data_IF_077519780813
#
_entry.id   IF_077519780813
#
_cell.length_a   1.000
_cell.length_b   1.000
_cell.length_c   1.000
_cell.angle_alpha   90.00
_cell.angle_beta   90.00
_cell.angle_gamma   90.00
#
_symmetry.space_group_name_H-M   'P 1'
#
loop_
_entity.id
_entity.type
_entity.pdbx_description
1 polymer ?
#
# COMPACT_ATOMS: atom_id res chain seq x y z
N UNK A 1 -5.29 -6.65 6.38
CA UNK A 1 -5.21 -6.30 4.39
C UNK A 1 -3.86 -6.98 3.83
N UNK A 2 -3.61 -6.33 2.64
CA UNK A 2 -2.76 -6.89 2.26
C UNK A 2 -1.05 -6.58 2.25
N UNK A 3 -0.79 -5.38 2.55
CA UNK A 3 -0.05 -4.66 2.99
C UNK A 3 0.48 -4.80 4.54
N UNK A 4 -0.49 -4.49 5.53
CA UNK A 4 -0.70 -4.98 7.26
C UNK A 4 -0.52 -6.43 7.23
N UNK A 5 -0.99 -7.53 6.19
CA UNK A 5 -0.29 -8.59 7.09
C UNK A 5 0.78 -8.97 6.35
N UNK A 6 1.52 -8.45 5.48
CA UNK A 6 3.08 -8.65 5.55
C UNK A 6 3.52 -7.82 6.15
N UNK A 7 3.40 -7.02 6.56
CA UNK A 7 3.90 -6.15 7.76
C UNK A 7 3.83 -6.79 8.90
N UNK A 8 3.03 -7.61 9.36
CA UNK A 8 2.52 -8.68 10.58
C UNK A 8 4.08 -9.81 10.55
N UNK A 9 4.11 -10.35 9.11
CA UNK A 9 4.89 -10.98 8.88
C UNK A 9 5.93 -11.05 9.38
N UNK A 10 6.28 -10.06 8.71
CA UNK A 10 8.35 -9.50 8.37
C UNK A 10 8.70 -9.01 10.02
N UNK A 11 7.78 -7.96 10.90
CA UNK A 11 7.73 -7.62 12.17
C UNK A 11 8.04 -9.01 13.16
N UNK A 12 7.32 -10.26 12.80
CA UNK A 12 7.27 -11.10 14.00
C UNK A 12 8.67 -11.94 13.53
N UNK A 13 9.00 -12.18 12.34
CA UNK A 13 9.98 -12.56 11.84
C UNK A 13 11.90 -12.14 12.28
N UNK A 14 11.56 -10.62 12.51
CA UNK A 14 12.66 -9.99 13.26
C UNK A 14 12.55 -10.06 14.75
N UNK A 15 11.45 -10.85 15.43
CA UNK A 15 11.44 -10.81 17.00
C UNK A 15 10.53 -10.02 17.45
N UNK A 16 9.99 -9.60 16.91
CA UNK A 16 8.87 -7.73 17.56
C UNK A 16 7.54 -8.48 17.96
N UNK A 17 7.28 -8.02 19.25
CA UNK A 17 5.71 -8.25 19.64
C UNK A 17 4.40 -7.36 18.40
N UNK A 18 3.96 -7.71 18.56
CA UNK A 18 3.39 -7.31 17.35
C UNK A 18 1.20 -7.66 17.20
N UNK A 19 0.47 -6.54 17.51
CA UNK A 19 -0.59 -6.27 18.10
C UNK A 19 -1.11 -6.00 16.72
N UNK A 20 -2.34 -6.70 15.52
CA UNK A 20 -2.66 -6.54 14.48
C UNK A 20 -4.49 -6.20 15.18
N UNK A 21 -4.40 -4.77 14.62
CA UNK A 21 -6.29 -4.52 14.35
C UNK A 21 -6.90 -4.07 13.11
N UNK A 22 -7.93 -5.18 12.86
CA UNK A 22 -8.44 -4.80 11.40
C UNK A 22 -10.00 -5.77 11.61
N UNK A 23 -10.71 -4.90 10.84
CA UNK A 23 -12.27 -5.42 11.21
C UNK A 23 -12.64 -6.44 9.82
N UNK A 24 -11.52 -6.81 9.34
CA UNK A 24 -12.12 -7.86 7.54
C UNK A 24 -12.82 -6.95 6.79
N UNK A 25 -13.32 -6.10 6.59
CA UNK A 25 -14.05 -5.27 5.65
C UNK A 25 -13.23 -5.38 4.28
N UNK A 26 -11.70 -5.12 4.27
CA UNK A 26 -11.59 -5.47 2.81
C UNK A 26 -10.11 -6.70 2.77
N UNK A 27 -9.66 -6.83 4.16
CA UNK A 27 -9.20 -8.12 4.28
C UNK A 27 -9.41 -9.09 4.53
N UNK A 28 -8.37 -10.39 4.82
CA UNK A 28 -8.94 -11.54 4.52
C UNK A 28 -7.93 -12.27 6.09
N UNK A 29 -8.75 -12.90 7.15
CA UNK A 29 -8.38 -13.46 7.99
C UNK A 29 -7.73 -15.03 7.58
N UNK A 30 -7.18 -15.18 6.57
CA UNK A 30 -6.68 -16.22 5.85
C UNK A 30 -5.49 -16.03 5.64
N UNK A 31 -5.03 -14.80 5.68
CA UNK A 31 -3.69 -13.76 5.46
C UNK A 31 -2.65 -14.03 6.81
N UNK A 32 -4.12 -14.24 8.07
CA UNK A 32 -3.09 -14.06 9.63
C UNK A 32 -3.14 -15.11 9.95
N UNK A 33 -3.92 -16.80 9.58
CA UNK A 33 -4.08 -18.02 10.32
C UNK A 33 -2.73 -18.95 10.50
N UNK A 34 -1.90 -18.56 9.71
CA UNK A 34 -0.29 -19.15 9.55
C UNK A 34 0.56 -18.40 10.59
N UNK A 35 0.67 -16.94 10.52
CA UNK A 35 1.16 -16.32 11.86
C UNK A 35 0.50 -16.59 13.38
N UNK A 36 -0.82 -16.49 13.10
CA UNK A 36 -1.76 -16.79 14.94
C UNK A 36 -1.05 -18.58 15.22
N UNK A 37 -0.53 -19.01 13.94
CA UNK A 37 -0.35 -20.47 14.43
C UNK A 37 0.79 -20.81 15.13
N UNK A 38 1.59 -19.73 14.03
CA UNK A 38 3.15 -20.09 14.49
C UNK A 38 4.29 -19.26 15.39
N UNK A 39 2.96 -18.04 15.93
CA UNK A 39 3.83 -16.78 16.86
C UNK A 39 3.08 -16.85 17.71
N UNK A 40 2.29 -17.43 18.89
CA UNK A 40 1.24 -17.93 19.94
C UNK A 40 1.48 -16.36 21.20
N UNK A 41 2.73 -16.40 21.01
CA UNK A 41 3.33 -15.65 22.18
C UNK A 41 3.59 -14.21 21.91
N UNK A 42 3.89 -13.99 20.30
CA UNK A 42 4.22 -12.88 19.92
C UNK A 42 3.51 -11.97 18.78
N UNK A 43 1.90 -12.50 18.82
CA UNK A 43 1.06 -12.49 17.62
C UNK A 43 0.13 -12.17 18.84
N UNK A 44 -0.90 -11.09 18.31
CA UNK A 44 -2.06 -10.88 18.85
C UNK A 44 -2.89 -9.85 18.29
N UNK A 45 -4.18 -10.55 17.89
CA UNK A 45 -5.03 -10.26 16.82
C UNK A 45 -6.42 -9.41 17.45
N UNK A 46 -6.55 -8.67 17.28
CA UNK A 46 -7.87 -7.81 17.87
C UNK A 46 -8.25 -7.63 16.39
N UNK A 47 -9.79 -8.09 16.70
CA UNK A 47 -11.34 -7.94 16.04
C UNK A 47 -12.14 -6.46 15.95
N UNK A 48 -11.52 -5.70 15.40
CA UNK A 48 -11.97 -4.07 15.77
C UNK A 48 -11.96 -2.88 14.51
N UNK A 49 -12.75 -2.39 14.74
CA UNK A 49 -12.87 -1.18 13.80
C UNK A 49 -12.28 0.32 13.84
N UNK A 50 -11.60 0.77 12.81
CA UNK A 50 -10.73 2.08 13.58
C UNK A 50 -11.51 3.35 13.48
N UNK A 51 -13.11 2.89 13.12
CA UNK A 51 -13.92 4.14 13.19
C UNK A 51 -14.59 4.45 14.90
N UNK A 52 -14.09 3.05 15.82
CA UNK A 52 -14.29 3.16 17.16
C UNK A 52 -12.98 3.79 18.20
N UNK A 53 -13.35 4.78 18.81
CA UNK A 53 -12.03 5.36 19.53
C UNK A 53 -11.53 4.19 20.11
N UNK A 54 -12.37 3.57 20.92
CA UNK A 54 -12.41 2.31 22.18
C UNK A 54 -11.15 1.21 21.50
N UNK A 55 -11.97 0.65 20.49
CA UNK A 55 -10.94 -0.28 19.54
C UNK A 55 -9.56 -0.05 19.12
N UNK A 56 -9.46 1.46 18.39
CA UNK A 56 -8.15 2.00 18.49
C UNK A 56 -7.12 1.91 20.16
N UNK A 57 -7.71 2.62 20.80
CA UNK A 57 -7.45 2.42 22.01
C UNK A 57 -6.48 1.66 22.71
N UNK A 58 -7.42 0.01 22.88
CA UNK A 58 -7.29 -0.91 22.93
C UNK A 58 -6.35 -1.42 21.91
N UNK A 59 -5.92 -1.24 20.82
CA UNK A 59 -5.25 -1.25 20.10
C UNK A 59 -3.67 -0.96 20.27
N UNK A 60 -3.60 0.12 20.89
CA UNK A 60 -2.19 0.73 21.30
C UNK A 60 -1.50 0.87 22.50
N UNK A 61 -2.40 0.38 23.34
CA UNK A 61 -2.47 0.52 24.74
C UNK A 61 -0.81 -0.80 25.17
N UNK A 62 0.23 0.12 25.35
CA UNK A 62 1.36 -0.70 25.91
C UNK A 62 2.56 -1.04 24.40
N UNK A 63 1.61 -0.19 23.49
CA UNK A 63 2.44 -0.43 22.17
C UNK A 63 3.38 0.89 21.85
N UNK A 64 5.00 0.49 21.15
CA UNK A 64 6.01 1.28 21.66
C UNK A 64 5.57 2.19 19.89
N UNK A 65 4.78 1.63 18.95
CA UNK A 65 4.97 2.09 17.51
C UNK A 65 3.39 1.31 17.14
N UNK A 66 3.17 2.55 15.69
CA UNK A 66 2.26 2.14 15.07
C UNK A 66 2.42 2.40 13.36
N UNK A 67 1.86 1.28 12.65
CA UNK A 67 1.93 1.07 11.48
C UNK A 67 0.77 1.27 11.05
N UNK A 68 0.14 2.25 10.57
CA UNK A 68 -1.06 2.26 10.64
C UNK A 68 -1.43 2.71 8.73
N UNK A 69 -2.00 1.28 8.27
CA UNK A 69 -2.56 0.85 6.71
C UNK A 69 -3.85 0.82 6.79
N UNK A 70 -4.61 0.90 7.91
CA UNK A 70 -5.86 0.70 7.41
C UNK A 70 -6.77 1.66 6.97
N UNK A 71 -6.93 1.25 5.76
CA UNK A 71 -8.33 2.43 5.27
C UNK A 71 -9.00 1.52 3.84
N UNK A 72 -10.15 1.93 3.51
CA UNK A 72 -10.54 2.36 1.86
C UNK A 72 -9.91 2.37 1.06
N UNK A 73 -8.82 1.46 0.61
CA UNK A 73 -8.20 1.86 -0.53
C UNK A 73 -9.41 1.80 -1.95
N UNK A 74 -9.41 2.32 -3.34
CA UNK A 74 -10.24 2.40 -4.68
C UNK A 74 -10.56 3.71 -4.63
N UNK A 75 -10.04 4.37 -5.69
CA UNK A 75 -10.85 5.37 -6.35
C UNK A 75 -11.84 5.31 -6.82
N UNK A 76 -12.94 4.57 -7.51
CA UNK A 76 -13.80 3.87 -8.25
C UNK A 76 -14.69 4.26 -6.97
N UNK A 77 -14.11 2.91 -5.68
CA UNK A 77 -15.15 2.75 -4.36
C UNK A 77 -15.21 4.33 -3.79
N UNK A 78 -14.57 5.04 -3.93
CA UNK A 78 -14.49 6.72 -3.35
C UNK A 78 -15.63 7.39 -3.74
N UNK A 79 -15.31 7.13 -5.09
CA UNK A 79 -16.90 8.26 -6.17
C UNK A 79 -17.82 7.42 -5.90
N UNK A 80 -18.34 5.96 -5.65
CA UNK A 80 -19.29 5.59 -5.62
C UNK A 80 -20.05 5.55 -4.10
N UNK A 81 -18.82 5.83 -3.28
CA UNK A 81 -19.67 5.84 -1.96
C UNK A 81 -18.41 6.40 -1.12
N UNK A 82 -18.73 8.15 -0.87
CA UNK A 82 -17.50 8.72 -0.45
C UNK A 82 -17.53 9.12 1.03
N UNK A 83 -19.08 9.07 1.62
CA UNK A 83 -19.61 8.58 3.13
C UNK A 83 -18.38 7.62 3.69
N UNK A 84 -18.61 6.83 3.30
CA UNK A 84 -18.33 5.41 3.96
C UNK A 84 -16.72 5.58 3.78
N UNK A 85 -16.16 6.21 2.55
CA UNK A 85 -14.33 6.28 2.32
C UNK A 85 -13.97 7.63 3.42
N UNK A 86 -14.95 8.79 3.60
CA UNK A 86 -14.69 9.78 4.32
C UNK A 86 -14.22 8.93 6.12
N UNK A 87 -15.47 8.53 6.52
CA UNK A 87 -15.56 7.82 7.81
C UNK A 87 -14.30 6.65 8.07
N UNK A 88 -14.22 6.36 7.35
CA UNK A 88 -13.13 5.10 7.91
C UNK A 88 -11.46 5.67 7.24
N UNK A 89 -11.37 6.28 6.41
CA UNK A 89 -9.92 6.94 6.32
C UNK A 89 -9.63 8.20 6.83
N UNK A 90 -10.42 9.36 6.98
CA UNK A 90 -10.58 10.24 8.06
C UNK A 90 -10.61 10.33 9.43
N UNK A 91 -11.69 9.86 9.38
CA UNK A 91 -12.59 9.95 11.14
C UNK A 91 -11.72 8.35 11.81
N UNK A 92 -11.09 7.36 11.02
CA UNK A 92 -10.55 6.07 11.58
C UNK A 92 -9.27 6.75 12.10
N UNK A 93 -8.47 7.33 10.56
CA UNK A 93 -7.27 8.09 10.66
C UNK A 93 -6.95 8.70 12.11
N UNK A 94 -7.88 9.47 11.94
CA UNK A 94 -7.97 10.69 13.28
C UNK A 94 -8.37 10.08 15.10
N UNK A 95 -9.29 9.03 15.08
CA UNK A 95 -9.07 8.16 16.17
C UNK A 95 -8.05 7.14 16.35
N UNK A 96 -7.47 6.46 15.40
CA UNK A 96 -6.33 5.93 15.31
C UNK A 96 -4.87 6.91 16.36
N UNK A 97 -4.76 7.97 15.36
CA UNK A 97 -3.60 9.04 16.23
C UNK A 97 -3.75 9.74 17.21
N UNK A 98 -5.25 10.29 17.59
CA UNK A 98 -5.80 10.49 19.19
C UNK A 98 -4.97 9.38 20.07
N UNK A 99 -5.51 8.00 19.80
CA UNK A 99 -5.30 6.98 20.85
C UNK A 99 -3.92 6.77 21.06
N UNK A 100 -2.62 7.19 19.28
CA UNK A 100 -1.62 6.63 19.45
C UNK A 100 -0.51 7.96 20.27
N UNK A 101 -1.74 9.63 20.21
CA UNK A 101 -1.09 10.06 21.14
C UNK A 101 -0.82 9.88 22.32
N UNK A 102 -2.49 9.55 22.94
CA UNK A 102 -2.72 9.34 24.41
C UNK A 102 -1.85 8.20 25.02
N UNK A 103 -1.51 7.69 24.42
CA UNK A 103 -0.82 6.36 24.66
C UNK A 103 1.11 6.77 24.28
N UNK A 104 1.32 7.54 24.01
CA UNK A 104 2.84 7.91 24.03
C UNK A 104 3.65 7.40 23.17
N UNK A 105 2.68 6.87 21.66
CA UNK A 105 3.47 5.50 21.00
C UNK A 105 5.15 6.33 20.36
N UNK A 106 5.60 6.26 21.12
CA UNK A 106 7.14 7.06 20.09
C UNK A 106 7.55 7.23 18.82
N UNK A 107 6.61 6.61 17.88
CA UNK A 107 6.42 7.06 16.40
C UNK A 107 5.00 6.36 15.78
N UNK A 108 4.68 6.88 14.73
CA UNK A 108 3.57 7.03 14.22
C UNK A 108 3.79 6.86 12.52
N UNK A 109 3.99 5.57 12.01
CA UNK A 109 3.58 5.64 10.81
C UNK A 109 2.65 5.82 10.19
N UNK A 110 2.11 6.12 8.36
CA UNK A 110 1.09 5.87 8.39
C UNK A 110 0.83 5.73 6.66
N UNK A 111 0.21 4.77 5.82
CA UNK A 111 0.00 4.67 4.57
C UNK A 111 -0.74 6.10 3.91
N UNK A 112 0.11 6.84 3.32
CA UNK A 112 -0.42 7.73 2.40
C UNK A 112 -0.43 7.59 1.00
N UNK A 113 -0.53 8.47 -0.38
CA UNK A 113 -0.73 7.89 -1.33
C UNK A 113 -0.22 8.47 -2.23
N UNK A 114 0.28 8.19 -3.21
CA UNK A 114 0.35 8.98 -4.30
C UNK A 114 -0.65 9.51 -5.15
N UNK A 115 -1.65 8.76 -5.18
CA UNK A 115 -2.74 9.78 -5.46
C UNK A 115 -3.08 11.04 -4.70
N UNK A 116 -2.36 11.81 -3.64
CA UNK A 116 -1.79 12.93 -3.46
C UNK A 116 -1.90 13.66 -4.33
N UNK A 117 -0.70 13.73 -5.27
CA UNK A 117 -0.67 14.34 -6.46
C UNK A 117 -1.45 15.07 -7.67
N UNK A 118 -2.43 13.89 -7.62
CA UNK A 118 -3.85 14.82 -8.08
C UNK A 118 -3.31 14.63 -9.65
N UNK A 119 -3.48 16.36 -10.19
CA UNK A 119 -3.36 16.22 -11.60
C UNK A 119 -2.25 16.56 -12.04
N UNK A 120 -1.10 17.07 -10.72
CA UNK A 120 0.01 17.32 -10.70
C UNK A 120 0.50 16.91 -12.10
N UNK A 121 1.65 17.56 -13.35
CA UNK A 121 2.09 17.07 -14.49
C UNK A 121 3.65 16.83 -14.16
N UNK A 122 3.82 17.18 -12.93
CA UNK A 122 5.87 17.24 -13.23
C UNK A 122 6.15 15.25 -12.93
N UNK A 123 7.13 15.25 -13.49
CA UNK A 123 7.69 14.12 -13.34
C UNK A 123 9.13 14.19 -13.12
N UNK A 124 9.66 13.19 -12.50
CA UNK A 124 8.88 12.60 -11.35
C UNK A 124 8.78 13.18 -9.93
N UNK A 125 7.59 12.37 -9.64
CA UNK A 125 6.86 13.34 -8.30
C UNK A 125 7.68 13.17 -7.18
N UNK A 126 7.58 14.75 -6.77
CA UNK A 126 8.61 15.15 -5.59
C UNK A 126 7.71 15.64 -4.55
N UNK A 127 7.79 14.87 -3.15
CA UNK A 127 6.85 15.39 -2.14
C UNK A 127 6.35 16.98 -2.10
N UNK A 128 7.28 17.33 -2.16
CA UNK A 128 6.55 19.10 -1.91
C UNK A 128 5.98 19.76 -3.00
N UNK A 129 5.75 18.94 -4.17
CA UNK A 129 4.46 19.58 -5.32
C UNK A 129 3.65 18.97 -5.48
N UNK A 130 2.49 19.24 -4.80
CA UNK A 130 1.53 17.98 -5.35
C UNK A 130 0.36 18.93 -6.43
N UNK A 131 -0.57 18.56 -7.15
CA UNK A 131 -1.61 19.30 -7.84
C UNK A 131 -2.74 19.00 -6.97
N UNK A 132 -4.11 19.17 -7.54
CA UNK A 132 -5.52 19.12 -6.85
C UNK A 132 -5.80 17.45 -6.86
N UNK A 133 -6.13 17.11 -5.44
CA UNK A 133 -6.92 15.49 -5.60
C UNK A 133 -8.06 15.41 -6.88
N UNK A 134 -7.72 14.10 -7.24
CA UNK A 134 -8.69 13.92 -8.57
C UNK A 134 -9.96 13.07 -8.08
N UNK A 135 -10.14 12.74 -6.63
CA UNK A 135 -11.08 11.82 -6.11
C UNK A 135 -11.01 11.66 -4.50
N UNK A 136 -12.15 11.42 -3.90
CA UNK A 136 -12.75 11.55 -2.16
C UNK A 136 -11.54 10.40 -1.72
N UNK A 137 -10.85 9.55 -2.82
CA UNK A 137 -10.06 8.60 -1.59
C UNK A 137 -8.82 9.71 -1.95
N UNK A 138 -8.35 10.34 -2.65
CA UNK A 138 -7.12 10.87 -2.50
C UNK A 138 -7.46 12.37 -1.59
N UNK A 139 -8.41 12.83 -1.69
CA UNK A 139 -8.86 13.80 -0.72
C UNK A 139 -7.95 13.33 0.73
N UNK A 140 -8.83 12.29 0.85
CA UNK A 140 -9.18 11.57 2.14
C UNK A 140 -7.50 11.46 3.05
N UNK A 141 -6.68 10.84 1.70
CA UNK A 141 -4.99 10.48 2.05
C UNK A 141 -4.32 12.04 2.02
N UNK A 142 -4.83 13.04 1.16
CA UNK A 142 -4.36 14.21 1.87
C UNK A 142 -4.47 14.86 3.29
N UNK A 143 -5.77 14.50 3.71
CA UNK A 143 -6.31 15.03 4.65
C UNK A 143 -5.75 14.39 6.07
N UNK A 144 -4.95 13.03 5.33
CA UNK A 144 -4.65 12.12 6.86
C UNK A 144 -3.33 12.93 7.10
N UNK A 145 -2.05 13.16 6.07
CA UNK A 145 -1.30 14.27 5.71
C UNK A 145 -1.29 15.50 6.74
N UNK A 146 -2.42 15.88 6.70
CA UNK A 146 -2.33 17.17 7.38
C UNK A 146 -2.81 17.38 8.59
N UNK A 147 -3.85 16.01 9.00
CA UNK A 147 -3.92 16.02 10.40
C UNK A 147 -2.57 15.72 11.39
N UNK A 148 -1.39 15.12 10.94
CA UNK A 148 -0.53 14.52 11.41
C UNK A 148 0.32 15.41 11.78
N UNK A 149 0.88 16.32 10.66
CA UNK A 149 1.20 17.82 10.41
C UNK A 149 0.74 18.49 11.64
N UNK A 150 -0.35 18.75 11.72
CA UNK A 150 -1.03 19.52 12.84
C UNK A 150 -0.28 19.12 14.22
N UNK A 151 -0.63 17.49 14.60
CA UNK A 151 -0.71 16.91 15.21
C UNK A 151 1.01 17.08 15.69
N UNK A 152 2.11 16.74 15.02
CA UNK A 152 3.32 17.11 15.06
C UNK A 152 3.71 18.24 15.89
N UNK A 153 2.95 19.32 14.95
CA UNK A 153 3.42 20.71 16.17
C UNK A 153 2.74 20.89 16.90
N UNK A 154 1.40 20.68 17.54
CA UNK A 154 0.60 20.87 18.53
C UNK A 154 1.07 19.93 19.45
N UNK A 155 1.20 18.52 19.33
CA UNK A 155 1.45 17.79 20.66
C UNK A 155 3.04 17.21 21.15
N UNK A 156 3.56 17.87 19.96
CA UNK A 156 5.09 17.25 19.78
C UNK A 156 4.83 15.41 19.56
N UNK A 157 4.24 15.22 18.59
CA UNK A 157 4.10 13.88 18.37
C UNK A 157 4.81 13.28 16.78
N UNK A 158 5.68 12.41 17.40
CA UNK A 158 6.66 12.17 16.00
C UNK A 158 5.69 10.93 14.81
N UNK A 159 5.71 11.79 13.65
CA UNK A 159 5.11 10.75 12.65
C UNK A 159 6.09 10.58 11.09
N UNK A 160 6.19 9.49 10.58
CA UNK A 160 6.01 9.66 9.44
C UNK A 160 4.67 8.91 8.24
N UNK A 161 4.63 9.84 6.86
CA UNK A 161 3.82 9.48 5.77
C UNK A 161 4.41 9.06 4.69
N UNK A 162 3.91 7.70 4.24
CA UNK A 162 4.74 7.19 3.52
C UNK A 162 3.62 6.88 1.78
N UNK A 163 3.93 7.86 1.05
CA UNK A 163 3.07 7.96 -0.33
C UNK A 163 3.21 6.37 -0.70
N UNK A 164 2.28 5.73 -0.96
CA UNK A 164 2.74 4.28 -1.76
C UNK A 164 2.30 4.45 -3.41
N UNK A 165 3.27 4.02 -4.10
CA UNK A 165 3.14 4.35 -5.57
C UNK A 165 2.40 2.57 -5.92
N UNK A 166 1.68 2.24 -6.72
CA UNK A 166 0.99 1.17 -7.00
C UNK A 166 1.92 -0.35 -6.57
N UNK A 167 1.92 -0.13 -5.36
CA UNK A 167 2.12 -1.50 -4.47
C UNK A 167 1.75 -2.99 -4.71
N UNK A 168 2.57 -4.25 -5.19
CA UNK A 168 1.93 -5.23 -5.44
C UNK A 168 2.85 -6.32 -4.72
N UNK A 169 2.28 -7.54 -4.75
CA UNK A 169 3.03 -8.67 -4.24
C UNK A 169 2.26 -9.80 -3.45
N UNK A 170 2.25 -10.96 -2.99
CA UNK A 170 1.55 -11.65 -2.13
C UNK A 170 0.93 -11.30 -1.04
N UNK A 171 -0.37 -12.18 -1.20
CA UNK A 171 -1.39 -11.88 -0.51
C UNK A 171 -2.44 -10.35 -1.25
N UNK A 172 -1.87 -10.41 -2.05
CA UNK A 172 -2.52 -8.90 -2.52
C UNK A 172 -3.60 -9.40 -3.32
N UNK A 173 -4.89 -9.54 -2.92
CA UNK A 173 -7.17 -9.79 -3.39
C UNK A 173 -6.86 -10.05 -4.77
N UNK A 174 -6.99 -10.96 -5.82
CA UNK A 174 -7.24 -10.76 -7.25
C UNK A 174 -9.04 -11.40 -7.87
N UNK A 175 -9.94 -11.26 -6.21
CA UNK A 175 -11.12 -11.19 -6.28
C UNK A 175 -12.02 -10.31 -5.86
N UNK A 176 -11.24 -9.00 -5.36
CA UNK A 176 -12.09 -8.06 -4.72
C UNK A 176 -12.72 -7.44 -5.99
N UNK A 177 -13.80 -6.75 -5.84
CA UNK A 177 -14.42 -5.85 -6.84
C UNK A 177 -13.26 -5.00 -7.44
N UNK A 178 -12.73 -4.52 -6.85
CA UNK A 178 -11.62 -3.13 -7.12
C UNK A 178 -10.21 -3.95 -6.95
N UNK A 179 -9.82 -5.20 -7.89
CA UNK A 179 -8.84 -5.40 -7.91
C UNK A 179 -7.85 -4.68 -8.67
N UNK A 180 -6.84 -4.42 -8.01
CA UNK A 180 -5.46 -4.06 -8.96
C UNK A 180 -5.09 -5.01 -10.13
N UNK A 181 -4.40 -4.14 -11.11
CA UNK A 181 -4.25 -4.68 -12.15
C UNK A 181 -3.42 -5.92 -12.38
N UNK A 182 -2.46 -5.86 -11.48
CA UNK A 182 -1.42 -7.06 -11.43
C UNK A 182 -2.58 -8.41 -11.19
N UNK A 183 -2.94 -8.58 -9.58
CA UNK A 183 -3.70 -9.71 -9.20
C UNK A 183 -4.78 -9.93 -10.30
N UNK A 184 -5.39 -8.95 -11.08
CA UNK A 184 -6.75 -8.98 -11.84
C UNK A 184 -6.00 -9.76 -13.28
N UNK A 185 -5.03 -9.47 -13.84
CA UNK A 185 -4.27 -9.95 -15.09
C UNK A 185 -3.78 -11.79 -14.70
N UNK A 186 -3.29 -11.57 -13.68
CA UNK A 186 -2.54 -13.34 -13.30
C UNK A 186 -3.88 -14.25 -12.81
N UNK A 187 -4.98 -13.39 -12.47
CA UNK A 187 -6.27 -14.58 -12.46
C UNK A 187 -6.32 -14.67 -14.10
N UNK A 188 -6.98 -13.84 -14.76
CA UNK A 188 -7.45 -13.84 -16.42
C UNK A 188 -6.65 -14.85 -17.13
N UNK A 189 -4.82 -14.62 -16.92
CA UNK A 189 -4.01 -15.56 -17.52
C UNK A 189 -4.41 -16.91 -17.26
N UNK A 190 -4.33 -17.07 -15.56
CA UNK A 190 -4.70 -18.79 -14.98
C UNK A 190 -5.79 -19.40 -15.31
N UNK A 191 -7.17 -18.24 -15.84
CA UNK A 191 -8.33 -19.01 -16.45
C UNK A 191 -8.19 -19.39 -17.95
N UNK A 192 -6.62 -18.87 -18.54
CA UNK A 192 -6.97 -18.63 -20.26
C UNK A 192 -8.14 -18.10 -20.42
N UNK A 193 -8.56 -16.63 -19.35
CA UNK A 193 -8.86 -15.54 -20.47
C UNK A 193 -8.47 -14.18 -20.81
N UNK A 194 -8.43 -13.94 -21.80
CA UNK A 194 -7.37 -12.75 -22.16
C UNK A 194 -7.95 -11.21 -21.38
N UNK A 195 -6.68 -10.72 -21.07
CA UNK A 195 -6.46 -9.53 -20.09
C UNK A 195 -6.95 -8.51 -21.71
N UNK A 196 -7.58 -7.71 -20.22
CA UNK A 196 -8.12 -6.17 -21.00
C UNK A 196 -7.04 -5.31 -20.73
N UNK A 197 -6.16 -4.62 -21.49
CA UNK A 197 -5.23 -3.74 -21.33
C UNK A 197 -6.25 -2.14 -21.64
N UNK A 198 -6.02 -1.24 -21.36
CA UNK A 198 -6.71 0.18 -21.17
C UNK A 198 -5.88 1.22 -21.92
N UNK A 199 -6.50 1.46 -23.38
CA UNK A 199 -5.81 2.25 -24.69
C UNK A 199 -5.41 1.40 -25.17
N UNK A 200 -4.05 2.55 -25.89
CA UNK A 200 -2.82 1.62 -26.50
C UNK A 200 -2.17 1.08 -25.57
N UNK A 201 -1.91 0.83 -24.02
CA UNK A 201 -1.23 0.32 -22.90
C UNK A 201 0.11 1.07 -22.86
N UNK A 202 0.14 2.51 -23.38
CA UNK A 202 1.31 2.68 -23.35
C UNK A 202 1.51 3.57 -22.09
N UNK A 203 0.40 3.57 -21.22
CA UNK A 203 0.00 4.56 -19.82
C UNK A 203 1.04 3.43 -18.74
N UNK A 204 2.06 4.02 -18.16
CA UNK A 204 3.15 3.89 -17.20
C UNK A 204 2.94 4.33 -15.85
N UNK A 205 3.05 3.58 -14.85
CA UNK A 205 3.34 3.23 -13.65
C UNK A 205 4.59 2.80 -13.14
N UNK A 206 4.99 3.57 -12.00
CA UNK A 206 5.76 3.16 -10.68
C UNK A 206 5.65 2.34 -10.18
N UNK A 207 5.84 0.65 -10.09
CA UNK A 207 5.25 -0.54 -9.21
C UNK A 207 6.23 -0.58 -8.17
N UNK A 208 5.91 -0.88 -7.11
CA UNK A 208 6.29 -1.36 -6.19
C UNK A 208 6.01 -2.49 -5.19
N UNK A 209 7.13 -3.01 -5.44
CA UNK A 209 7.42 -4.52 -4.60
C UNK A 209 6.88 -4.92 -3.47
N UNK A 210 6.43 -5.54 -2.97
CA UNK A 210 5.46 -5.55 -1.49
C UNK A 210 6.84 -5.25 -0.29
N UNK A 211 7.96 -5.75 -0.58
CA UNK A 211 9.11 -6.12 -0.26
C UNK A 211 10.04 -4.69 0.04
N UNK A 212 9.83 -4.02 -0.49
CA UNK A 212 10.44 -2.68 -1.01
C UNK A 212 9.37 -1.37 0.57
N UNK A 213 8.56 -1.85 0.65
CA UNK A 213 7.49 -1.50 1.30
C UNK A 213 8.14 -1.67 3.26
N UNK A 214 7.87 -2.82 3.03
CA UNK A 214 8.58 -3.50 3.85
C UNK A 214 9.61 -2.66 4.41
N UNK A 215 10.72 -2.59 3.74
CA UNK A 215 12.11 -2.08 3.78
C UNK A 215 11.61 -0.82 4.50
N UNK A 216 10.60 0.66 3.73
CA UNK A 216 10.71 0.96 3.62
C UNK A 216 9.65 1.84 5.33
N UNK A 217 8.72 0.65 5.77
CA UNK A 217 8.18 1.01 6.69
C UNK A 217 8.84 0.83 8.07
N UNK A 218 9.87 0.00 8.13
CA UNK A 218 11.27 -0.62 8.60
C UNK A 218 11.88 0.71 8.96
N UNK A 219 12.42 1.04 7.74
CA UNK A 219 13.33 2.43 7.91
C UNK A 219 12.65 3.44 8.77
N UNK A 220 11.62 3.80 8.41
CA UNK A 220 10.93 5.14 9.20
C UNK A 220 9.99 4.85 10.27
N UNK A 221 10.59 4.06 10.86
CA UNK A 221 9.77 3.02 12.30
C UNK A 221 10.89 3.25 13.13
N UNK A 222 12.32 3.24 12.95
CA UNK A 222 13.79 3.12 13.22
C UNK A 222 14.68 3.79 13.48
N UNK A 223 14.12 4.72 12.56
CA UNK A 223 15.47 6.12 12.10
C UNK A 223 16.18 6.67 12.99
N UNK A 224 16.80 7.35 13.92
CA UNK A 224 17.09 8.04 14.54
C UNK A 224 17.68 9.68 14.17
N UNK A 225 17.38 9.50 12.67
CA UNK A 225 17.94 10.77 12.13
C UNK A 225 16.83 11.63 12.29
N UNK A 226 17.00 13.10 13.17
CA UNK A 226 15.77 13.71 13.79
C UNK A 226 15.00 14.85 12.56
N UNK A 227 15.92 14.59 11.16
CA UNK A 227 15.51 15.14 10.36
C UNK A 227 14.50 14.81 8.79
N UNK A 228 14.30 13.41 9.46
CA UNK A 228 13.70 12.25 9.11
C UNK A 228 12.26 12.20 9.59
N UNK A 229 12.26 12.27 10.73
CA UNK A 229 10.68 12.68 11.38
C UNK A 229 10.07 13.70 10.98
N UNK A 230 8.60 13.64 11.03
CA UNK A 230 7.59 14.35 10.51
C UNK A 230 7.69 14.93 9.38
N UNK A 231 7.59 14.29 8.44
CA UNK A 231 8.25 13.96 7.27
C UNK A 231 7.05 13.05 6.24
N UNK A 232 7.19 13.60 5.09
CA UNK A 232 6.09 12.65 4.19
C UNK A 232 6.81 12.12 2.69
N UNK A 233 7.42 11.01 2.82
CA UNK A 233 8.19 9.97 1.66
C UNK A 233 7.47 9.50 0.23
N UNK A 234 7.94 9.50 -0.75
CA UNK A 234 6.97 9.09 -1.81
C UNK A 234 8.12 7.19 -1.50
N UNK A 235 7.08 6.11 -1.57
CA UNK A 235 7.48 4.82 -1.07
C UNK A 235 7.43 4.04 -3.14
N UNK A 236 8.59 4.57 -3.41
CA UNK A 236 8.37 3.79 -4.82
C UNK A 236 10.05 2.58 -5.07
N UNK A 237 9.76 2.39 -6.52
CA UNK A 237 10.82 1.96 -6.68
C UNK A 237 11.93 2.88 -7.69
N UNK A 238 11.21 3.62 -8.01
CA UNK A 238 11.93 4.99 -8.91
C UNK A 238 12.16 4.73 -10.25
N UNK A 239 11.15 3.62 -10.95
CA UNK A 239 11.06 3.39 -12.47
C UNK A 239 9.43 3.08 -12.53
N UNK A 240 9.37 3.36 -14.31
CA UNK A 240 8.03 3.11 -14.80
C UNK A 240 8.09 2.25 -15.74
N UNK A 241 7.13 1.61 -15.65
CA UNK A 241 6.88 -0.12 -16.80
C UNK A 241 4.88 0.20 -16.58
N UNK A 242 4.90 0.65 -18.40
CA UNK A 242 3.86 0.83 -19.35
C UNK A 242 3.05 -0.75 -19.00
N UNK A 243 1.43 -0.64 -19.40
CA UNK A 243 0.77 -1.72 -19.22
C UNK A 243 0.50 -2.87 -20.24
N UNK A 244 1.52 -2.74 -21.47
CA UNK A 244 2.17 -3.48 -22.43
C UNK A 244 3.42 -3.97 -21.67
N UNK A 245 4.35 -3.42 -21.12
CA UNK A 245 5.16 -4.43 -20.83
C UNK A 245 4.79 -5.53 -19.56
N UNK A 246 4.39 -4.80 -18.46
CA UNK A 246 3.69 -5.53 -17.83
C UNK A 246 2.81 -6.40 -17.97
N UNK A 247 2.03 -6.48 -18.57
CA UNK A 247 1.30 -7.68 -19.17
C UNK A 247 2.10 -8.75 -20.04
N UNK A 248 2.67 -8.06 -20.66
CA UNK A 248 4.00 -9.30 -20.86
C UNK A 248 4.50 -10.17 -20.31
N UNK A 249 5.30 -9.26 -19.12
CA UNK A 249 6.25 -9.94 -18.73
C UNK A 249 5.01 -10.94 -17.31
N UNK A 250 3.82 -10.72 -17.19
CA UNK A 250 2.96 -11.77 -16.65
C UNK A 250 2.94 -13.07 -17.32
N UNK A 251 2.67 -12.63 -18.76
CA UNK A 251 2.67 -13.63 -19.56
C UNK A 251 3.47 -14.83 -19.79
N UNK A 252 5.02 -13.89 -19.25
CA UNK A 252 5.45 -14.87 -19.98
C UNK A 252 6.10 -15.55 -18.17
N UNK A 253 6.25 -15.02 -16.82
CA UNK A 253 6.54 -15.66 -16.18
C UNK A 253 5.61 -16.57 -15.75
N UNK A 254 4.01 -16.61 -15.76
CA UNK A 254 2.73 -17.87 -16.53
C UNK A 254 2.73 -18.78 -16.58
N UNK A 255 3.47 -18.35 -18.44
CA UNK A 255 4.34 -19.41 -19.45
C UNK A 255 5.21 -20.48 -18.58
N UNK A 256 5.80 -20.00 -17.35
CA UNK A 256 6.92 -21.08 -16.85
C UNK A 256 6.46 -22.16 -16.24
N UNK A 257 4.86 -22.04 -15.48
CA UNK A 257 4.16 -22.98 -14.40
C UNK A 257 3.30 -23.62 -15.48
N UNK A 258 2.75 -22.97 -16.73
CA UNK A 258 1.70 -23.55 -17.66
C UNK A 258 2.05 -22.85 -18.82
N UNK A 259 2.32 -23.89 -19.99
CA UNK A 259 3.09 -22.83 -21.05
C UNK A 259 1.30 -22.92 -22.14
N UNK A 260 0.73 -23.20 -22.23
CA UNK A 260 -0.37 -23.13 -22.26
C UNK A 260 -0.83 -21.14 -22.04
N UNK A 261 -0.96 -20.82 -21.23
CA UNK A 261 -0.74 -19.04 -20.53
C UNK A 261 -0.26 -18.44 -21.90
N UNK A 262 0.73 -18.81 -22.65
CA UNK A 262 2.18 -18.75 -24.13
C UNK A 262 0.63 -18.36 -25.05
N UNK A 263 -0.83 -18.93 -25.27
CA UNK A 263 -1.65 -18.91 -26.29
C UNK A 263 -2.56 -17.67 -25.97
N UNK A 264 -2.72 -17.35 -24.87
CA UNK A 264 -3.93 -16.53 -24.26
C UNK A 264 -3.35 -15.30 -25.09
N UNK A 265 -4.70 -14.77 -25.69
CA UNK A 265 -4.44 -13.29 -26.40
C UNK A 265 -4.91 -12.15 -25.39
N UNK A 266 -3.62 -11.14 -25.68
CA UNK A 266 -4.02 -9.75 -24.81
C UNK A 266 -4.69 -8.82 -25.98
N UNK A 267 -6.21 -8.50 -25.49
CA UNK A 267 -6.58 -7.48 -26.14
C UNK A 267 -7.08 -6.01 -25.39
N UNK A 268 -6.67 -4.94 -26.33
CA UNK A 268 -7.04 -3.42 -25.98
C UNK A 268 -8.10 -3.08 -25.94
N UNK A 269 -8.91 -2.71 -24.81
CA UNK A 269 -10.02 -1.79 -24.22
C UNK A 269 -9.76 -0.29 -24.84
N UNK A 270 -10.94 0.35 -24.41
CA UNK A 270 -10.88 2.14 -24.59
C UNK A 270 -10.22 2.57 -23.26
N UNK A 271 -9.61 3.58 -23.33
CA UNK A 271 -9.08 4.28 -21.75
C UNK A 271 -9.96 4.51 -21.20
N UNK A 272 -9.36 4.14 -19.56
CA UNK A 272 -10.15 4.57 -18.55
C UNK A 272 -10.26 6.36 -18.18
N UNK A 273 -11.84 6.11 -18.17
CA UNK A 273 -11.11 8.17 -17.73
C UNK A 273 -11.02 8.28 -16.39
N UNK A 274 -10.66 9.33 -16.34
CA UNK A 274 -9.28 9.75 -15.18
C UNK A 274 -8.13 9.42 -14.99
N UNK A 275 -7.74 8.14 -15.57
CA UNK A 275 -6.60 7.69 -15.24
C UNK A 275 -5.33 8.44 -16.15
N UNK A 276 -4.43 9.08 -14.90
CA UNK A 276 -3.30 9.62 -14.87
C UNK A 276 -2.70 8.57 -16.18
N UNK A 277 -1.80 9.49 -17.37
CA UNK A 277 -1.08 8.93 -18.24
C UNK A 277 0.18 8.05 -17.57
N UNK A 278 1.06 8.60 -16.98
CA UNK A 278 2.30 8.65 -16.18
C UNK A 278 2.56 9.04 -14.80
N UNK A 279 3.12 8.14 -14.31
CA UNK A 279 3.43 8.10 -12.48
C UNK A 279 4.41 7.55 -12.28
N UNK A 280 5.77 8.43 -12.18
CA UNK A 280 6.91 8.29 -11.22
C UNK A 280 7.66 8.33 -10.61
N UNK A 281 7.88 8.23 -9.50
CA UNK A 281 8.25 9.00 -8.16
C UNK A 281 9.61 8.85 -8.19
N UNK A 282 10.34 10.57 -7.42
CA UNK A 282 11.17 10.54 -7.30
C UNK A 282 11.47 9.82 -6.09
N UNK A 283 12.74 8.93 -5.33
CA UNK A 283 12.64 8.80 -4.31
C UNK A 283 14.09 9.18 -3.47
N UNK A 284 14.55 10.19 -3.98
CA UNK A 284 16.36 10.91 -3.65
C UNK A 284 15.90 11.46 -2.01
N UNK A 285 14.62 11.70 -1.74
CA UNK A 285 14.61 12.07 -0.18
C UNK A 285 14.19 10.92 0.48
N UNK A 286 13.72 9.80 0.46
CA UNK A 286 13.54 8.27 1.22
C UNK A 286 15.37 7.78 1.12
N UNK A 287 16.20 8.37 -0.08
CA UNK A 287 17.52 7.56 -0.05
C UNK A 287 18.15 8.20 0.99
N UNK A 288 18.17 10.02 0.67
CA UNK A 288 19.19 10.72 1.51
C UNK A 288 18.67 10.71 3.00
N UNK A 289 17.74 10.92 3.84
CA UNK A 289 16.91 10.64 4.86
C UNK A 289 16.77 9.45 5.79
N UNK A 290 16.50 8.52 4.75
CA UNK A 290 16.18 7.20 5.26
C UNK A 290 16.63 6.11 5.08
N UNK A 291 18.07 6.02 4.44
CA UNK A 291 19.12 5.28 3.74
C UNK A 291 17.79 4.50 3.19
N UNK A 292 17.15 4.33 2.16
CA UNK A 292 16.09 3.63 1.39
C UNK A 292 16.84 3.06 0.45
N UNK A 293 16.94 1.96 -0.01
CA UNK A 293 17.57 1.50 -1.00
C UNK A 293 16.62 0.12 -1.63
N UNK A 294 15.60 0.35 -2.41
CA UNK A 294 14.80 -0.96 -2.97
C UNK A 294 15.27 -1.79 -3.81
N UNK A 295 15.47 -3.14 -3.07
CA UNK A 295 16.46 -3.99 -3.83
C UNK A 295 15.51 -4.65 -5.18
N UNK A 296 14.36 -4.61 -4.86
CA UNK A 296 13.48 -5.43 -5.86
C UNK A 296 13.10 -4.79 -6.76
N UNK A 297 13.49 -4.43 -8.60
CA UNK A 297 12.77 -3.82 -9.43
C UNK A 297 11.55 -4.48 -10.10
N UNK A 298 10.84 -3.93 -10.88
CA UNK A 298 9.49 -4.50 -11.41
C UNK A 298 9.42 -6.13 -11.79
N UNK A 299 10.43 -6.26 -12.15
CA UNK A 299 10.66 -7.80 -13.40
C UNK A 299 11.12 -8.52 -11.96
N UNK A 300 12.20 -8.40 -10.90
CA UNK A 300 12.30 -9.44 -10.06
C UNK A 300 10.94 -9.69 -8.79
N UNK A 301 10.57 -8.31 -8.55
CA UNK A 301 9.07 -8.67 -7.33
C UNK A 301 7.89 -9.16 -8.44
N UNK A 302 7.83 -9.18 -10.10
CA UNK A 302 7.24 -9.77 -10.80
C UNK A 302 7.00 -10.98 -10.24
N UNK A 303 8.55 -11.60 -10.47
CA UNK A 303 8.30 -12.86 -10.69
C UNK A 303 8.36 -13.37 -9.55
N UNK A 304 8.32 -12.88 -8.23
CA UNK A 304 8.32 -13.32 -6.82
C UNK A 304 6.75 -12.76 -6.95
N UNK A 305 6.20 -12.43 -7.23
CA UNK A 305 4.49 -12.42 -6.43
C UNK A 305 3.65 -13.29 -7.02
N UNK A 306 4.19 -13.73 -8.64
CA UNK A 306 3.84 -14.64 -10.38
C UNK A 306 3.25 -16.09 -9.77
N UNK A 307 4.78 -16.47 -8.64
CA UNK A 307 5.12 -17.42 -7.85
C UNK A 307 4.17 -17.39 -6.73
N UNK A 308 4.00 -16.58 -6.33
CA UNK A 308 3.22 -17.09 -5.33
C UNK A 308 1.29 -16.85 -5.20
N UNK A 309 1.30 -16.50 -6.27
CA UNK A 309 0.13 -16.13 -7.01
C UNK A 309 -0.28 -17.69 -7.80
N UNK A 310 0.57 -18.33 -8.22
CA UNK A 310 0.49 -19.64 -8.66
C UNK A 310 -0.12 -20.87 -7.53
N UNK A 311 0.39 -20.60 -6.61
CA UNK A 311 0.88 -21.43 -5.12
C UNK A 311 -0.45 -21.46 -4.70
N UNK A 312 -1.19 -19.78 -4.83
CA UNK A 312 -2.33 -19.49 -3.64
C UNK A 312 -3.51 -19.06 -4.18
N UNK A 313 -3.79 -18.90 -5.62
CA UNK A 313 -5.14 -18.76 -6.21
C UNK A 313 -5.35 -20.16 -7.16
#
# INVERSE_FOLDING_TARGET
GFIGSNLCEYLLKEGHQVRCLDNFITGKIENLLSLIKKYPDSFQLIIGDIRKLEDCQKAVEGMEYVLHEAALGSVPRSIKDPITTNEINIGGFLNMIIAARDAKVKRFVFAASSSTYGDSQSLPKVESIIGNPLSPYAITKYVDELYADIFARTYNFEYIGLRYFNVFGRRQDPFGAYAAVIPLFVKKFMKYESPVVNGDGEYSRDFTYIDNVLQMNMLALTTTNPEAVNQIYNTAFGERTTLNQLVNYLKIYLSEFDPEISHVKIVHGPNRQGDIPHSLASIDKAKTLLNYDPQYCMKDGLKEAVKWYWENI
#
